data_IF_133344486893
#
_entry.id   IF_133344486893
#
_cell.length_a   1.000
_cell.length_b   1.000
_cell.length_c   1.000
_cell.angle_alpha   90.00
_cell.angle_beta   90.00
_cell.angle_gamma   90.00
#
_symmetry.space_group_name_H-M   'P 1'
#
loop_
_entity.id
_entity.type
_entity.pdbx_description
1 polymer ?
#
# COMPACT_ATOMS: atom_id res chain seq x y z
N UNK A 1 -5.50 22.82 -3.43
CA UNK A 1 -3.94 22.29 -4.22
C UNK A 1 -4.14 20.90 -4.10
N UNK A 2 -3.74 20.54 -5.44
CA UNK A 2 -3.32 18.86 -6.04
C UNK A 2 -2.47 18.74 -4.71
N UNK A 3 -2.69 17.04 -3.96
CA UNK A 3 -1.88 16.38 -3.13
C UNK A 3 -0.71 15.60 -4.21
N UNK A 4 0.69 16.62 -3.93
CA UNK A 4 1.90 15.66 -5.12
C UNK A 4 2.73 15.89 -4.15
N UNK A 5 3.74 15.26 -4.49
CA UNK A 5 5.41 15.11 -3.90
C UNK A 5 5.83 17.15 -4.10
N UNK A 6 5.86 17.54 -5.48
CA UNK A 6 5.95 18.84 -5.76
C UNK A 6 5.18 19.90 -5.07
N UNK A 7 3.42 19.64 -4.74
CA UNK A 7 3.04 20.37 -3.66
C UNK A 7 3.43 20.88 -2.18
N UNK A 8 3.97 19.35 -1.62
CA UNK A 8 4.37 19.32 -0.46
C UNK A 8 5.74 20.66 -0.16
N UNK A 9 6.21 20.91 -1.38
CA UNK A 9 7.66 21.77 -1.19
C UNK A 9 7.06 23.07 -0.29
N UNK A 10 5.90 23.23 -1.00
CA UNK A 10 5.11 24.57 -0.20
C UNK A 10 4.38 24.51 1.13
N UNK A 11 5.62 24.30 1.87
CA UNK A 11 5.09 23.26 3.15
C UNK A 11 4.39 24.39 4.03
N UNK A 12 4.44 26.23 3.95
CA UNK A 12 3.68 26.84 4.75
C UNK A 12 2.33 26.90 4.08
N UNK A 13 1.44 27.00 3.33
CA UNK A 13 0.41 26.90 2.65
C UNK A 13 -0.38 25.39 3.57
N UNK A 14 0.79 24.25 3.70
CA UNK A 14 -0.40 23.09 4.02
C UNK A 14 -0.44 23.08 5.55
N UNK A 15 0.66 23.52 6.10
CA UNK A 15 0.48 24.00 7.97
C UNK A 15 -0.16 25.12 7.97
N UNK A 16 -0.36 26.46 7.08
CA UNK A 16 -1.40 27.50 7.69
C UNK A 16 -2.60 26.68 7.58
N UNK A 17 -3.12 25.73 6.42
CA UNK A 17 -4.39 25.00 6.33
C UNK A 17 -4.47 24.02 7.69
N UNK A 18 -3.62 23.74 8.36
CA UNK A 18 -3.54 22.87 9.26
C UNK A 18 -3.49 21.17 9.10
N UNK A 19 -2.80 21.27 8.03
CA UNK A 19 -2.12 19.66 7.77
C UNK A 19 -0.51 19.42 7.98
N UNK A 20 -0.72 18.49 8.94
CA UNK A 20 0.32 17.59 9.54
C UNK A 20 1.26 17.25 8.21
N UNK A 21 2.82 17.39 8.38
CA UNK A 21 3.49 17.11 7.49
C UNK A 21 4.48 16.49 7.66
N UNK A 22 4.91 15.17 6.91
CA UNK A 22 5.71 14.04 7.24
C UNK A 22 7.16 14.87 8.03
N UNK A 23 8.04 14.69 9.07
CA UNK A 23 8.41 14.46 9.52
C UNK A 23 9.72 14.40 9.50
N UNK A 24 9.99 13.58 8.13
CA UNK A 24 11.44 12.85 7.62
C UNK A 24 11.76 14.00 6.51
N UNK A 25 12.72 13.40 5.75
CA UNK A 25 13.26 12.80 4.00
C UNK A 25 12.70 12.12 3.44
N UNK A 26 11.38 12.39 2.58
CA UNK A 26 10.96 11.62 1.65
C UNK A 26 11.18 10.92 0.66
N UNK A 27 12.11 12.10 -0.23
CA UNK A 27 12.91 11.49 -1.41
C UNK A 27 13.99 10.37 -0.52
N UNK A 28 14.92 10.47 0.82
CA UNK A 28 15.68 9.59 1.44
C UNK A 28 15.16 8.18 1.63
N UNK A 29 13.75 8.05 2.19
CA UNK A 29 12.86 7.17 2.66
C UNK A 29 12.41 6.23 1.36
N UNK A 30 12.15 6.91 0.26
CA UNK A 30 11.42 6.89 -0.88
C UNK A 30 12.74 5.85 -1.40
N UNK A 31 13.71 6.35 -1.50
CA UNK A 31 15.03 5.36 -2.10
C UNK A 31 15.25 4.34 -1.42
N UNK A 32 15.68 3.87 0.08
CA UNK A 32 15.36 3.52 0.76
C UNK A 32 14.92 2.43 0.35
N UNK A 33 13.28 2.71 0.25
CA UNK A 33 12.48 1.89 0.43
C UNK A 33 12.34 0.99 -1.12
N UNK A 34 12.63 1.27 -2.29
CA UNK A 34 13.14 0.88 -3.66
C UNK A 34 14.31 0.32 -3.43
N UNK A 35 14.98 0.77 -2.82
CA UNK A 35 16.67 -0.22 -3.01
C UNK A 35 16.25 -1.28 -2.29
N UNK A 36 15.86 -1.35 -0.95
CA UNK A 36 15.51 -2.24 0.13
C UNK A 36 14.20 -2.19 0.41
N UNK A 37 13.36 -3.06 -0.46
CA UNK A 37 11.98 -3.12 0.15
C UNK A 37 11.98 -4.51 1.52
N UNK A 38 11.71 -3.62 2.36
CA UNK A 38 11.14 -4.17 3.74
C UNK A 38 9.78 -4.71 4.27
N UNK A 39 8.46 -4.32 3.56
CA UNK A 39 7.00 -4.48 3.70
C UNK A 39 6.33 -4.27 2.23
N UNK A 40 5.68 -5.42 2.44
CA UNK A 40 4.79 -5.30 1.23
C UNK A 40 3.08 -5.64 1.56
N UNK A 41 2.35 -4.64 1.09
CA UNK A 41 1.06 -4.80 1.29
C UNK A 41 -0.26 -5.22 0.58
N UNK A 42 -0.42 -6.24 0.59
CA UNK A 42 -1.89 -6.86 -0.38
C UNK A 42 -3.27 -6.39 0.14
N UNK A 43 -3.84 -5.78 -0.71
CA UNK A 43 -5.56 -4.98 -0.10
C UNK A 43 -4.74 -3.33 0.06
N UNK A 44 -5.16 -2.81 -0.81
CA UNK A 44 -4.33 -0.90 -0.73
C UNK A 44 -5.24 0.05 -0.23
N UNK A 45 -6.74 -0.82 0.43
CA UNK A 45 -8.25 -0.11 1.33
C UNK A 45 -7.95 1.35 1.93
N UNK A 46 -9.20 1.46 2.23
CA UNK A 46 -9.51 2.83 2.86
C UNK A 46 -8.62 2.23 4.59
N UNK A 47 -9.01 0.54 5.28
CA UNK A 47 -8.71 0.14 6.38
C UNK A 47 -6.96 0.06 6.68
N UNK A 48 -6.34 -0.25 5.32
CA UNK A 48 -5.05 -0.17 5.39
C UNK A 48 -4.50 1.55 5.73
N UNK A 49 -4.88 2.39 4.80
CA UNK A 49 -4.68 3.65 4.80
C UNK A 49 -5.03 4.38 5.92
N UNK A 50 -5.85 3.83 7.04
CA UNK A 50 -6.66 4.56 8.33
C UNK A 50 -5.83 4.15 9.00
N UNK A 51 -5.12 2.47 9.04
CA UNK A 51 -4.12 2.20 10.13
C UNK A 51 -2.60 2.27 9.68
N UNK A 52 -2.65 1.10 9.00
CA UNK A 52 -1.18 0.07 8.68
C UNK A 52 -0.24 1.45 8.21
N UNK A 53 -0.82 2.09 7.05
CA UNK A 53 -0.06 3.06 6.19
C UNK A 53 0.13 4.54 7.29
N UNK A 54 -1.00 4.76 8.39
CA UNK A 54 -0.66 5.65 9.60
C UNK A 54 0.33 5.54 10.52
N UNK A 55 0.10 4.26 10.52
CA UNK A 55 0.98 3.69 11.92
C UNK A 55 2.29 3.32 11.40
N UNK A 56 2.97 3.19 10.25
CA UNK A 56 4.15 3.42 9.59
C UNK A 56 4.80 4.83 9.23
N UNK A 57 3.90 5.63 8.65
CA UNK A 57 3.84 7.01 9.08
C UNK A 57 4.44 7.77 10.33
N UNK A 58 4.14 7.33 11.82
CA UNK A 58 4.69 7.71 12.80
C UNK A 58 5.49 7.22 13.13
N UNK A 59 6.08 5.65 12.43
CA UNK A 59 7.36 5.41 13.09
C UNK A 59 8.43 6.17 12.24
N UNK A 60 8.26 6.23 10.76
CA UNK A 60 9.07 7.43 10.67
C UNK A 60 9.47 8.54 10.77
N UNK A 61 8.36 9.29 11.33
CA UNK A 61 8.42 10.36 11.63
C UNK A 61 9.04 10.51 13.07
N UNK A 62 8.86 9.03 14.15
CA UNK A 62 10.15 8.75 14.99
C UNK A 62 11.37 8.28 15.22
N UNK A 63 11.82 8.47 13.96
CA UNK A 63 12.98 7.52 12.96
C UNK A 63 13.25 6.09 13.36
N UNK A 64 12.36 5.71 14.23
CA UNK A 64 11.93 4.12 14.53
C UNK A 64 12.21 3.41 12.97
N UNK A 65 11.90 3.80 11.64
CA UNK A 65 11.69 3.08 10.57
C UNK A 65 12.57 4.09 9.43
N UNK A 66 13.29 3.51 8.45
CA UNK A 66 13.88 3.72 7.62
C UNK A 66 13.31 3.70 6.06
N UNK A 67 12.52 2.28 6.10
CA UNK A 67 11.47 2.27 4.61
C UNK A 67 9.89 2.56 4.76
N UNK A 68 9.56 3.04 3.59
CA UNK A 68 8.37 2.60 3.55
C UNK A 68 7.19 0.94 3.53
N UNK A 69 6.08 1.87 3.01
CA UNK A 69 5.32 0.32 2.25
C UNK A 69 5.03 0.76 1.04
N UNK A 70 5.72 -0.87 0.41
CA UNK A 70 5.14 -1.06 -0.85
C UNK A 70 3.44 -1.38 -0.80
N UNK A 71 2.68 -1.24 -1.65
CA UNK A 71 1.35 -2.03 -2.15
C UNK A 71 1.17 -2.52 -3.40
N UNK A 72 0.22 -3.31 -2.67
CA UNK A 72 -0.37 -4.16 -4.08
C UNK A 72 -1.79 -4.29 -4.15
N UNK A 73 -2.76 -4.22 -5.26
CA UNK A 73 -4.08 -4.44 -5.52
C UNK A 73 -4.38 -5.23 -6.62
N UNK A 74 -5.13 -6.71 -6.34
CA UNK A 74 -5.40 -7.81 -6.70
C UNK A 74 -6.59 -7.48 -7.28
N UNK A 75 -7.90 -7.32 -6.57
CA UNK A 75 -9.47 -7.04 -6.79
C UNK A 75 -9.43 -5.86 -7.38
N UNK A 76 -9.10 -4.77 -7.26
CA UNK A 76 -9.92 -3.38 -7.32
C UNK A 76 -8.72 -2.31 -7.60
N UNK A 77 -8.10 -2.75 -8.90
CA UNK A 77 -7.21 -1.76 -9.66
C UNK A 77 -7.23 -0.32 -9.75
N UNK A 78 -8.61 -0.34 -9.97
CA UNK A 78 -8.77 1.27 -10.04
C UNK A 78 -8.22 2.29 -8.33
N UNK A 79 -8.63 1.29 -7.64
CA UNK A 79 -7.86 2.22 -5.96
C UNK A 79 -6.17 2.63 -6.63
N UNK A 80 -5.57 1.95 -7.29
CA UNK A 80 -4.58 2.03 -7.71
C UNK A 80 -3.71 3.17 -8.29
N UNK A 81 -5.13 3.02 -9.38
CA UNK A 81 -5.01 4.50 -10.46
C UNK A 81 -5.33 5.33 -10.68
N UNK A 82 -5.93 5.36 -10.02
CA UNK A 82 -7.38 6.75 -8.86
C UNK A 82 -7.21 7.48 -8.13
N UNK A 83 -6.70 6.86 -6.97
CA UNK A 83 -6.44 7.03 -5.89
C UNK A 83 -4.20 7.31 -5.28
N UNK A 84 -4.06 6.41 -5.79
CA UNK A 84 -2.45 6.07 -5.45
C UNK A 84 -1.83 7.19 -6.03
N UNK A 85 -1.66 6.88 -8.02
CA UNK A 85 -0.70 7.25 -8.43
C UNK A 85 -1.03 8.72 -9.08
N UNK A 86 -1.72 8.76 -9.51
CA UNK A 86 -2.07 10.45 -8.90
C UNK A 86 -1.99 11.67 -8.23
N UNK A 87 -1.42 10.68 -7.31
CA UNK A 87 -1.11 11.47 -5.98
C UNK A 87 0.00 11.27 -5.72
N UNK A 88 0.93 11.13 -6.26
CA UNK A 88 2.16 10.23 -5.70
C UNK A 88 2.78 9.24 -4.81
N UNK A 89 1.54 8.46 -4.86
CA UNK A 89 1.71 7.39 -3.70
C UNK A 89 1.14 8.43 -2.11
N UNK A 90 0.44 9.58 -2.70
CA UNK A 90 0.38 10.28 -1.05
C UNK A 90 -1.01 10.03 -0.46
N UNK A 91 -1.02 10.40 0.53
CA UNK A 91 -3.04 10.14 1.07
C UNK A 91 -2.95 11.28 2.38
N UNK A 92 -4.67 11.56 2.39
CA UNK A 92 -4.53 12.45 3.90
C UNK A 92 -5.18 11.86 4.69
N UNK A 93 -4.93 11.38 5.44
CA UNK A 93 -5.42 10.60 7.16
C UNK A 93 -6.17 11.74 7.66
N UNK A 94 -7.65 11.48 7.74
CA UNK A 94 -8.56 12.63 8.54
C UNK A 94 -9.07 12.01 10.03
N UNK A 95 -8.27 12.73 11.18
CA UNK A 95 -8.87 11.85 12.02
C UNK A 95 -9.99 13.09 13.36
N UNK A 96 -11.34 12.20 13.08
CA UNK A 96 -12.03 13.17 13.67
C UNK A 96 -11.80 13.01 15.83
N UNK A 97 -11.95 13.56 15.90
CA UNK A 97 -12.12 13.47 17.98
C UNK A 97 -13.11 13.67 18.54
N UNK A 98 -13.59 12.85 19.81
CA UNK A 98 -14.19 13.12 20.44
C UNK A 98 -15.28 14.37 20.68
N UNK A 99 -13.84 15.27 20.45
CA UNK A 99 -14.58 16.42 20.74
C UNK A 99 -14.44 17.56 19.59
N UNK A 100 -14.70 17.03 18.22
CA UNK A 100 -15.31 17.62 17.05
C UNK A 100 -14.22 17.79 16.39
N UNK A 101 -12.59 18.18 17.10
CA UNK A 101 -11.73 18.52 16.51
C UNK A 101 -11.36 17.49 15.03
N UNK A 102 -10.53 18.30 13.94
CA UNK A 102 -9.76 17.01 13.31
C UNK A 102 -8.40 17.22 13.26
N UNK A 103 -8.00 16.13 12.60
CA UNK A 103 -6.08 16.17 13.00
C UNK A 103 -6.19 16.35 11.15
N UNK A 104 -5.76 16.18 10.28
CA UNK A 104 -5.50 16.20 8.93
C UNK A 104 -3.39 16.24 8.75
N UNK A 105 -3.77 14.69 8.78
CA UNK A 105 -2.09 14.41 8.53
C UNK A 105 -1.82 13.81 7.05
N UNK A 106 -0.78 14.01 6.52
CA UNK A 106 -0.17 13.62 5.14
C UNK A 106 0.72 12.28 5.27
N UNK A 107 0.13 11.41 4.82
CA UNK A 107 0.87 10.40 4.65
C UNK A 107 1.32 9.96 3.68
N UNK A 108 3.04 10.09 3.85
CA UNK A 108 3.74 9.75 2.28
C UNK A 108 4.77 8.31 3.23
N UNK A 109 4.53 7.46 3.77
CA UNK A 109 4.74 5.93 4.13
C UNK A 109 4.27 5.20 3.18
N UNK A 110 3.83 5.20 2.12
CA UNK A 110 3.32 4.86 0.45
C UNK A 110 4.18 4.97 -0.01
N UNK A 111 5.00 3.93 -0.53
CA UNK A 111 6.64 4.87 -1.44
C UNK A 111 5.87 4.12 -3.20
N UNK A 112 5.36 2.91 -3.02
CA UNK A 112 5.34 2.76 -4.77
C UNK A 112 3.65 1.60 -4.24
N UNK A 113 2.96 1.73 -5.47
CA UNK A 113 1.54 1.07 -5.33
C UNK A 113 1.47 0.45 -6.92
N UNK A 114 1.20 -0.56 -7.01
CA UNK A 114 1.15 -2.06 -7.44
C UNK A 114 -0.35 -2.91 -7.91
N UNK A 115 -0.12 -3.37 -9.03
CA UNK A 115 -0.67 -3.79 -9.34
C UNK A 115 -0.87 -5.64 -9.70
N UNK A 116 -1.39 -6.72 -9.44
CA UNK A 116 -1.31 -7.65 -9.50
C UNK A 116 -1.05 -8.08 -10.93
N UNK A 117 -1.75 -7.31 -11.79
CA UNK A 117 -2.20 -7.99 -13.36
C UNK A 117 -1.01 -7.34 -14.13
N UNK A 118 -1.06 -6.24 -13.58
CA UNK A 118 0.21 -5.46 -14.58
C UNK A 118 1.55 -5.11 -13.91
N UNK A 119 2.43 -5.52 -12.79
CA UNK A 119 3.00 -5.21 -12.18
C UNK A 119 3.67 -6.25 -11.35
N UNK A 120 3.32 -7.77 -12.07
CA UNK A 120 3.28 -9.01 -11.82
C UNK A 120 5.07 -9.24 -11.10
N UNK A 121 6.06 -8.92 -12.44
CA UNK A 121 7.45 -9.18 -12.37
C UNK A 121 8.31 -8.14 -10.86
N UNK A 122 7.31 -7.32 -10.94
CA UNK A 122 7.90 -6.04 -9.90
C UNK A 122 7.43 -6.73 -8.75
N UNK A 123 6.38 -7.70 -8.48
CA UNK A 123 5.95 -8.42 -7.46
C UNK A 123 6.91 -9.50 -7.28
N UNK A 124 7.55 -9.96 -7.87
CA UNK A 124 8.49 -10.97 -7.91
C UNK A 124 9.52 -11.09 -7.58
N UNK A 125 10.04 -9.93 -7.93
CA UNK A 125 11.49 -9.35 -7.61
C UNK A 125 11.17 -8.69 -6.15
N UNK A 126 10.07 -7.85 -5.47
CA UNK A 126 9.79 -7.49 -4.12
C UNK A 126 10.18 -9.02 -3.53
N UNK A 127 8.79 -10.20 -3.97
CA UNK A 127 8.97 -10.92 -3.11
C UNK A 127 10.14 -11.81 -2.89
N UNK A 128 11.12 -11.66 -3.94
CA UNK A 128 12.64 -12.65 -3.98
C UNK A 128 13.29 -11.69 -3.11
N UNK A 129 13.41 -10.36 -2.43
CA UNK A 129 14.30 -9.45 -2.26
C UNK A 129 14.89 -10.45 -1.08
N UNK A 130 16.22 -10.33 -0.47
CA UNK A 130 16.77 -10.73 0.45
C UNK A 130 16.29 -9.82 1.73
N UNK A 131 16.09 -8.33 1.77
CA UNK A 131 15.53 -7.18 2.70
C UNK A 131 13.93 -7.37 3.00
N UNK A 132 13.25 -8.38 1.91
CA UNK A 132 11.74 -8.22 2.48
C UNK A 132 11.61 -8.79 3.62
N UNK A 133 10.81 -7.86 4.55
CA UNK A 133 10.69 -8.80 6.30
C UNK A 133 9.32 -9.56 6.51
N UNK A 134 8.17 -8.66 5.51
CA UNK A 134 6.59 -8.85 6.00
C UNK A 134 5.73 -8.26 4.74
N UNK A 135 5.28 -9.28 4.69
CA UNK A 135 3.90 -9.47 3.62
C UNK A 135 2.66 -9.72 4.65
N UNK A 136 1.84 -7.99 4.31
CA UNK A 136 0.53 -7.90 5.26
C UNK A 136 -0.89 -7.78 4.23
N UNK A 137 -1.66 -8.20 4.83
CA UNK A 137 -2.97 -7.97 3.40
C UNK A 137 -4.29 -7.64 4.76
N UNK A 138 -4.97 -6.90 4.09
CA UNK A 138 -6.69 -6.35 4.23
C UNK A 138 -7.52 -7.14 2.97
N UNK A 139 -7.31 -8.40 1.99
CA UNK A 139 -7.96 -8.60 1.01
C UNK A 139 -9.50 -8.97 1.11
N UNK A 140 -10.03 -8.60 2.34
CA UNK A 140 -11.49 -9.27 3.10
C UNK A 140 -11.54 -10.77 3.27
N UNK A 141 -12.33 -10.99 4.41
CA UNK A 141 -12.20 -12.87 4.31
C UNK A 141 -12.57 -13.63 2.86
N UNK A 142 -13.04 -12.61 1.90
CA UNK A 142 -13.29 -13.12 0.66
C UNK A 142 -12.09 -13.63 0.05
N UNK A 143 -10.93 -12.84 0.03
CA UNK A 143 -9.62 -13.17 -0.61
C UNK A 143 -9.11 -14.43 -0.45
N UNK A 144 -9.51 -14.80 1.33
CA UNK A 144 -8.60 -16.28 1.22
C UNK A 144 -9.44 -17.27 1.17
N UNK A 145 -10.91 -17.22 0.36
CA UNK A 145 -11.74 -18.41 0.21
C UNK A 145 -11.44 -18.82 -1.12
N UNK A 146 -10.79 -20.28 -1.32
CA UNK A 146 -9.93 -20.87 -2.02
C UNK A 146 -11.18 -22.28 -2.44
N UNK A 147 -12.32 -22.40 -1.76
CA UNK A 147 -13.49 -23.25 -2.35
C UNK A 147 -15.14 -22.49 -2.32
N UNK A 148 -15.98 -22.75 -3.36
CA UNK A 148 -17.37 -22.64 -2.30
C UNK A 148 -17.87 -23.39 -1.93
N UNK A 149 -19.28 -23.01 -0.98
CA UNK A 149 -19.94 -23.52 -0.28
C UNK A 149 -20.19 -25.34 -0.64
N UNK A 150 -20.07 -25.82 -2.02
CA UNK A 150 -20.44 -27.14 -1.88
C UNK A 150 -18.73 -27.92 -2.01
N UNK A 151 -17.77 -27.29 -1.74
CA UNK A 151 -16.20 -27.84 -1.48
C UNK A 151 -15.34 -28.01 -2.67
N UNK A 152 -16.16 -27.73 -4.15
CA UNK A 152 -15.32 -27.00 -5.03
C UNK A 152 -14.09 -25.65 -5.33
N UNK A 153 -13.61 -26.39 -5.97
CA UNK A 153 -12.32 -24.63 -6.14
C UNK A 153 -13.23 -23.97 -6.76
N UNK A 154 -12.84 -22.49 -6.52
CA UNK A 154 -12.90 -21.78 -7.39
C UNK A 154 -12.36 -21.77 -8.98
N UNK A 155 -13.01 -21.29 -9.79
CA UNK A 155 -12.15 -21.51 -11.40
C UNK A 155 -11.35 -20.76 -11.63
N UNK A 156 -10.58 -19.99 -11.15
CA UNK A 156 -9.49 -18.93 -10.86
C UNK A 156 -8.64 -20.24 -10.24
N UNK A 157 -8.65 -20.84 -8.66
CA UNK A 157 -8.19 -21.39 -8.01
C UNK A 157 -7.48 -22.58 -8.83
N UNK A 158 -8.72 -23.19 -9.38
CA UNK A 158 -8.87 -25.36 -9.92
C UNK A 158 -7.55 -24.72 -11.72
N UNK A 159 -7.44 -23.57 -11.93
CA UNK A 159 -6.73 -23.00 -12.94
C UNK A 159 -5.13 -23.08 -12.72
N UNK A 160 -4.94 -22.41 -11.69
CA UNK A 160 -3.84 -22.18 -11.34
C UNK A 160 -3.23 -23.74 -10.57
N UNK A 161 -3.64 -24.50 -10.19
CA UNK A 161 -3.21 -25.31 -9.61
C UNK A 161 -3.27 -26.58 -11.26
N UNK A 162 -3.55 -26.36 -12.32
CA UNK A 162 -3.47 -27.07 -13.40
C UNK A 162 -2.38 -26.23 -14.39
N UNK A 163 -2.32 -25.13 -14.47
CA UNK A 163 -1.21 -24.40 -15.08
C UNK A 163 0.19 -23.87 -14.34
N UNK A 164 0.04 -23.91 -12.78
CA UNK A 164 0.96 -23.43 -12.27
C UNK A 164 1.11 -22.29 -12.05
N UNK A 165 2.14 -21.52 -11.39
CA UNK A 165 2.37 -20.67 -10.40
C UNK A 165 3.09 -19.42 -11.32
N UNK A 166 3.56 -19.55 -12.84
CA UNK A 166 4.13 -18.72 -13.83
C UNK A 166 3.32 -17.34 -13.95
N UNK A 167 2.08 -17.90 -13.88
CA UNK A 167 0.90 -16.49 -14.73
C UNK A 167 -0.40 -17.14 -13.59
N UNK A 168 -0.62 -16.93 -12.11
CA UNK A 168 -1.93 -17.07 -11.64
C UNK A 168 -2.86 -16.39 -11.65
N UNK A 169 -3.84 -16.91 -11.73
CA UNK A 169 -5.57 -15.95 -11.62
C UNK A 169 -5.64 -16.05 -10.99
N UNK A 170 -5.63 -16.74 -9.45
CA UNK A 170 -6.65 -16.40 -8.21
C UNK A 170 -5.61 -15.61 -7.50
N UNK A 171 -6.75 -14.78 -6.63
CA UNK A 171 -5.41 -13.76 -5.67
C UNK A 171 -4.62 -14.16 -5.02
N UNK A 172 -4.83 -15.46 -4.22
CA UNK A 172 -4.13 -16.50 -3.46
C UNK A 172 -3.08 -17.60 -4.19
N UNK A 173 -3.06 -17.40 -5.80
CA UNK A 173 -2.21 -18.20 -6.38
C UNK A 173 -0.93 -16.64 -6.75
N UNK A 174 -1.52 -15.66 -6.89
CA UNK A 174 -0.59 -14.13 -6.81
C UNK A 174 0.49 -14.31 -5.86
N UNK A 175 -0.06 -14.86 -4.41
CA UNK A 175 0.77 -15.18 -3.43
C UNK A 175 1.79 -15.93 -3.45
N UNK A 176 1.60 -17.17 -3.70
CA UNK A 176 2.45 -18.63 -3.67
C UNK A 176 3.70 -18.44 -5.22
#
# INVERSE_FOLDING_TARGET
>A
MKLTLNALQNKAWWQEHGYELPLYDIPRVRAATLATPRWLHLGAGNIFRAFLAHAQQRLLNQRDAESGIIVAEGFDPEIIEKAYRPCDNLSIFVRLKGDRTLDKIVLASVVESLTMRDDFERLRDIAAAPSLQMISLTITEKGYAIKDRDGAYYPAVAADFKDGTARPQSYIGNIV
#
